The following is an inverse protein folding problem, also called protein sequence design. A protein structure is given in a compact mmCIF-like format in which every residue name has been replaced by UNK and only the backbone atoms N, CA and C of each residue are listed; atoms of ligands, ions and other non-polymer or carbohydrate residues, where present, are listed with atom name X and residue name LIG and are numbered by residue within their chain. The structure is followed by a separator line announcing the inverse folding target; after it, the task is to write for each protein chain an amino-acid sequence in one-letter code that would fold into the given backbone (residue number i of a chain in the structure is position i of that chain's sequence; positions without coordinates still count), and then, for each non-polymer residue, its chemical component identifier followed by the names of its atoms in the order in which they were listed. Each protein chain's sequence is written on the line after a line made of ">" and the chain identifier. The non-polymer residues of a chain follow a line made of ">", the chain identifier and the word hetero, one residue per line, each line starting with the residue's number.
data_IF_037619867187
#
_entry.id   IF_037619867187
#
_cell.length_a   1.000
_cell.length_b   1.000
_cell.length_c   1.000
_cell.angle_alpha   90.00
_cell.angle_beta   90.00
_cell.angle_gamma   90.00
#
_symmetry.space_group_name_H-M   'P 1'
#
loop_
_entity.id
_entity.type
_entity.pdbx_description
1 polymer ?
#
# COMPACT_ATOMS: atom_id res chain seq x y z
N UNK A 1 16.76 -7.25 -11.20
CA UNK A 1 15.79 -7.52 -12.49
C UNK A 1 15.79 -8.51 -12.93
N UNK A 2 16.92 -9.37 -13.68
CA UNK A 2 16.91 -10.89 -14.04
C UNK A 2 15.85 -11.60 -12.94
N UNK A 3 16.37 -12.04 -11.66
CA UNK A 3 15.38 -12.77 -11.17
C UNK A 3 13.93 -12.70 -11.09
N UNK A 4 12.89 -11.71 -11.13
CA UNK A 4 11.86 -10.95 -11.15
C UNK A 4 11.41 -11.37 -12.35
N UNK A 5 12.11 -10.85 -13.60
CA UNK A 5 11.44 -11.30 -14.88
C UNK A 5 11.37 -12.77 -15.28
N UNK A 6 12.40 -13.71 -14.75
CA UNK A 6 12.40 -14.97 -14.95
C UNK A 6 11.21 -16.26 -13.74
N UNK A 7 11.13 -15.02 -12.48
CA UNK A 7 10.02 -15.65 -11.66
C UNK A 7 8.34 -14.91 -12.27
N UNK A 8 8.16 -13.81 -12.65
CA UNK A 8 7.38 -13.15 -13.64
C UNK A 8 6.90 -14.20 -14.79
N UNK A 9 7.60 -14.97 -16.01
CA UNK A 9 7.88 -16.28 -17.07
C UNK A 9 7.24 -16.92 -16.48
N UNK A 10 7.62 -17.58 -14.86
CA UNK A 10 7.27 -19.02 -14.91
C UNK A 10 5.90 -18.83 -13.74
N UNK A 11 5.61 -17.75 -12.97
CA UNK A 11 4.19 -18.06 -12.33
C UNK A 11 3.75 -16.39 -12.42
N UNK A 12 3.70 -15.49 -13.33
CA UNK A 12 3.05 -14.03 -13.60
C UNK A 12 2.13 -14.74 -14.50
N UNK A 13 1.14 -13.53 -14.95
CA UNK A 13 0.13 -13.79 -16.22
C UNK A 13 0.51 -13.92 -17.17
N UNK A 14 0.62 -15.05 -18.24
CA UNK A 14 1.46 -14.81 -19.83
C UNK A 14 2.91 -14.30 -19.50
N UNK A 15 3.57 -14.48 -18.12
CA UNK A 15 4.85 -14.20 -18.09
C UNK A 15 4.90 -12.32 -18.12
N UNK A 16 3.97 -12.09 -17.76
CA UNK A 16 4.12 -10.54 -17.06
C UNK A 16 4.46 -10.45 -15.78
N UNK A 17 5.57 -8.91 -15.36
CA UNK A 17 5.61 -8.78 -14.34
C UNK A 17 4.37 -8.11 -13.24
N UNK A 18 4.51 -8.43 -12.02
CA UNK A 18 3.64 -7.36 -11.43
C UNK A 18 4.10 -5.86 -11.39
N UNK A 19 2.97 -5.08 -12.08
CA UNK A 19 2.83 -3.42 -11.85
C UNK A 19 2.57 -3.32 -10.16
N UNK A 20 1.48 -3.39 -10.02
CA UNK A 20 0.82 -3.24 -8.59
C UNK A 20 -0.22 -3.52 -8.35
N UNK A 21 -0.57 -3.28 -6.58
CA UNK A 21 -1.91 -3.98 -5.96
C UNK A 21 -2.87 -2.81 -6.21
N UNK A 22 -4.01 -3.14 -6.65
CA UNK A 22 -5.20 -2.07 -7.06
C UNK A 22 -6.12 -2.29 -5.72
N UNK A 23 -6.37 -3.78 -5.32
CA UNK A 23 -7.38 -3.77 -4.63
C UNK A 23 -7.17 -4.95 -3.53
N UNK A 24 -7.87 -5.43 -2.58
CA UNK A 24 -8.09 -6.76 -1.94
C UNK A 24 -9.05 -6.93 -1.53
N UNK A 25 -9.61 -8.44 -1.64
CA UNK A 25 -10.85 -8.84 -1.29
C UNK A 25 -11.06 -10.29 -0.40
N UNK A 26 -11.51 -10.39 0.27
CA UNK A 26 -11.81 -11.57 0.88
C UNK A 26 -12.69 -12.69 0.68
N UNK A 27 -12.79 -14.02 0.39
CA UNK A 27 -13.42 -15.02 -0.44
C UNK A 27 -13.13 -16.00 0.35
N UNK A 28 -14.36 -16.66 0.80
CA UNK A 28 -13.90 -17.82 1.58
C UNK A 28 -12.74 -17.21 3.17
N UNK A 29 -12.25 -17.98 3.09
CA UNK A 29 -10.84 -17.78 4.27
C UNK A 29 -9.45 -17.39 3.82
N UNK A 30 -9.76 -16.88 2.69
CA UNK A 30 -8.31 -16.78 2.04
C UNK A 30 -8.68 -14.51 1.27
N UNK A 31 -7.32 -14.46 1.76
CA UNK A 31 -7.07 -12.86 1.12
C UNK A 31 -6.83 -12.86 -0.05
N UNK A 32 -7.45 -12.67 -1.33
CA UNK A 32 -6.70 -12.21 -2.57
C UNK A 32 -6.77 -10.62 -3.10
N UNK A 33 -5.54 -10.57 -3.31
CA UNK A 33 -5.43 -8.83 -4.00
C UNK A 33 -5.07 -8.83 -5.43
N UNK A 34 -5.90 -8.48 -6.05
CA UNK A 34 -5.75 -7.65 -7.54
C UNK A 34 -4.86 -7.16 -7.80
N UNK A 35 -3.91 -7.75 -9.03
CA UNK A 35 -2.77 -7.60 -9.45
C UNK A 35 -3.08 -6.92 -10.71
N UNK A 36 -2.74 -5.55 -10.97
CA UNK A 36 -2.31 -5.01 -12.01
C UNK A 36 -0.62 -5.67 -12.57
N UNK A 37 -1.20 -6.01 -14.17
CA UNK A 37 0.52 -6.87 -14.15
C UNK A 37 0.99 -5.74 -15.56
N UNK A 38 1.88 -5.63 -15.66
CA UNK A 38 2.76 -4.28 -16.24
C UNK A 38 3.04 -4.54 -17.51
N UNK A 39 2.54 -3.77 -18.98
CA UNK A 39 2.37 -3.46 -20.13
C UNK A 39 0.20 -3.93 -19.87
N UNK A 40 -0.20 -4.01 -19.05
CA UNK A 40 -2.04 -4.46 -18.88
C UNK A 40 -1.96 -3.12 -18.46
N UNK A 41 -2.92 -2.09 -19.24
CA UNK A 41 -3.91 -1.18 -18.40
C UNK A 41 -5.11 -1.11 -18.33
N UNK A 42 -5.69 -1.95 -19.06
CA UNK A 42 -6.98 -2.25 -18.82
C UNK A 42 -7.13 -3.57 -18.10
N UNK A 43 -7.74 -2.24 -16.84
CA UNK A 43 -8.26 -2.77 -15.24
C UNK A 43 -9.24 -4.70 -15.41
N UNK A 44 -9.89 -4.83 -16.33
CA UNK A 44 -10.34 -5.81 -17.01
C UNK A 44 -9.02 -6.96 -17.25
N UNK A 45 -7.79 -6.57 -17.11
CA UNK A 45 -6.72 -7.72 -17.44
C UNK A 45 -6.30 -8.07 -15.86
N UNK A 46 -6.69 -7.32 -14.91
CA UNK A 46 -6.04 -7.57 -13.57
C UNK A 46 -6.96 -9.16 -13.12
N UNK A 47 -5.81 -9.48 -12.31
CA UNK A 47 -6.28 -10.96 -11.91
C UNK A 47 -6.24 -10.70 -10.09
N UNK A 48 -7.05 -11.85 -9.36
CA UNK A 48 -6.84 -11.85 -8.01
C UNK A 48 -6.00 -12.90 -7.73
N UNK A 49 -4.94 -12.85 -7.13
CA UNK A 49 -4.01 -13.59 -6.48
C UNK A 49 -3.87 -13.81 -4.98
N UNK A 50 -3.33 -15.07 -4.46
CA UNK A 50 -3.30 -15.09 -3.16
C UNK A 50 -2.25 -14.75 -2.88
N UNK A 51 -1.66 -14.92 -1.58
CA UNK A 51 -0.50 -14.52 -1.16
C UNK A 51 0.78 -15.49 -1.25
N UNK A 52 0.05 -16.79 -1.47
CA UNK A 52 1.24 -18.19 -1.96
C UNK A 52 1.51 -17.59 -3.57
N UNK A 53 1.13 -17.22 -4.11
CA UNK A 53 1.76 -16.63 -5.57
C UNK A 53 2.13 -15.80 -5.34
N UNK A 54 2.10 -14.37 -4.98
CA UNK A 54 2.67 -13.25 -4.83
C UNK A 54 4.10 -13.33 -4.16
N UNK A 55 4.10 -14.72 -2.94
CA UNK A 55 5.34 -15.54 -2.34
C UNK A 55 6.22 -16.03 -3.66
N UNK A 56 5.48 -16.58 -4.75
CA UNK A 56 6.24 -17.49 -5.70
C UNK A 56 7.11 -16.27 -6.93
N UNK A 57 5.93 -15.08 -6.75
CA UNK A 57 6.68 -14.21 -7.40
C UNK A 57 7.55 -12.67 -6.95
N UNK A 58 7.86 -13.12 -5.80
CA UNK A 58 8.73 -12.44 -5.06
C UNK A 58 8.00 -11.00 -4.63
N UNK A 59 6.58 -10.71 -4.67
CA UNK A 59 6.74 -9.58 -5.01
C UNK A 59 5.93 -9.19 -3.25
N UNK A 60 5.83 -9.93 -2.21
CA UNK A 60 5.06 -9.71 -1.12
C UNK A 60 5.46 -8.48 -0.15
N UNK A 61 5.69 -7.95 -0.78
CA UNK A 61 6.34 -6.62 -0.43
C UNK A 61 5.08 -5.58 -0.89
N UNK A 62 4.46 -5.89 -2.08
CA UNK A 62 3.99 -4.99 -2.64
C UNK A 62 2.26 -5.20 -2.01
N UNK A 63 1.96 -6.23 -1.40
CA UNK A 63 0.72 -7.01 -0.56
C UNK A 63 0.87 -6.04 0.54
N UNK A 64 2.06 -6.24 0.93
CA UNK A 64 2.28 -5.98 2.41
C UNK A 64 2.27 -4.16 2.59
N UNK A 65 2.76 -3.42 1.66
CA UNK A 65 2.70 -2.21 1.45
C UNK A 65 1.16 -2.00 1.31
N UNK A 66 0.31 -2.33 0.45
CA UNK A 66 -1.00 -2.20 0.09
C UNK A 66 -2.04 -2.22 1.48
N UNK A 67 -1.54 -3.30 2.13
CA UNK A 67 -2.26 -3.64 3.74
C UNK A 67 -1.73 -2.66 4.43
N UNK A 68 -0.73 -1.90 4.53
CA UNK A 68 -0.63 -0.68 5.31
C UNK A 68 -0.76 -0.19 5.34
N UNK A 69 -1.17 1.00 3.86
CA UNK A 69 -1.58 1.89 3.47
C UNK A 69 -3.62 1.80 3.65
N UNK A 70 -4.19 1.02 3.71
CA UNK A 70 -5.28 0.40 4.06
C UNK A 70 -5.37 0.67 5.83
N UNK A 71 -4.59 0.10 6.22
CA UNK A 71 -4.64 0.24 8.00
C UNK A 71 -4.85 1.53 7.99
N UNK A 72 -3.52 2.03 7.15
CA UNK A 72 -3.56 3.50 7.79
C UNK A 72 -4.45 4.52 7.20
N UNK A 73 -5.41 4.41 6.32
CA UNK A 73 -6.70 5.04 6.10
C UNK A 73 -7.73 4.52 6.86
N UNK A 74 -7.75 2.98 7.35
CA UNK A 74 -8.57 3.12 8.52
C UNK A 74 -8.64 3.57 9.56
N UNK A 75 -8.03 3.88 9.73
CA UNK A 75 -7.32 4.52 11.79
C UNK A 75 -7.13 5.83 11.65
N UNK A 76 -8.32 6.30 10.77
CA UNK A 76 -9.10 7.95 11.47
C UNK A 76 -8.21 8.94 10.42
N UNK A 77 -7.75 8.88 9.85
CA UNK A 77 -7.62 10.54 8.59
C UNK A 77 -9.02 11.19 8.98
N UNK A 78 -10.25 10.39 8.53
CA UNK A 78 -11.51 11.31 9.01
C UNK A 78 -11.79 11.62 10.45
N UNK A 79 -11.33 10.99 10.84
CA UNK A 79 -11.78 11.43 12.47
C UNK A 79 -10.43 12.64 12.56
N UNK A 80 -9.41 12.76 12.03
CA UNK A 80 -8.47 14.09 12.61
C UNK A 80 -7.67 14.16 10.94
N UNK A 81 -8.96 15.22 10.41
CA UNK A 81 -8.30 15.63 9.60
C UNK A 81 -6.66 16.58 9.57
N UNK A 82 -6.13 15.95 8.35
CA UNK A 82 -4.34 17.14 8.39
C UNK A 82 -4.83 18.80 7.99
N UNK A 83 -4.80 19.32 8.88
CA UNK A 83 -5.00 20.74 9.07
C UNK A 83 -3.98 21.06 10.24
N UNK A 84 -3.53 22.61 10.24
CA UNK A 84 -2.32 23.16 10.77
C UNK A 84 -3.17 23.23 12.50
N UNK A 85 -4.43 23.46 12.44
CA UNK A 85 -5.00 23.86 14.09
C UNK A 85 -5.68 21.80 14.70
N UNK A 86 -5.18 21.03 13.48
CA UNK A 86 -5.04 19.66 14.35
C UNK A 86 -3.99 19.39 14.99
N UNK A 87 -3.05 19.77 14.01
CA UNK A 87 -1.53 19.19 14.15
C UNK A 87 -1.53 20.25 15.25
N UNK A 88 -1.82 21.18 15.96
CA UNK A 88 -1.32 22.34 16.95
C UNK A 88 -2.11 21.77 17.82
N UNK A 89 -3.17 21.39 17.98
CA UNK A 89 -3.70 20.07 18.99
C UNK A 89 -2.83 19.17 19.46
N UNK A 90 -3.00 18.96 18.38
CA UNK A 90 -2.18 17.27 18.82
C UNK A 90 -0.90 17.00 19.53
N UNK A 91 0.49 18.19 19.30
CA UNK A 91 1.57 18.48 19.14
C UNK A 91 1.41 19.03 21.41
N UNK A 92 0.26 20.06 21.13
CA UNK A 92 0.18 20.32 23.04
C UNK A 92 0.24 19.22 23.83
N UNK A 93 -0.71 17.94 23.34
CA UNK A 93 -0.57 16.72 24.32
C UNK A 93 0.71 16.29 24.91
N UNK A 94 1.70 17.11 24.22
CA UNK A 94 3.17 16.58 24.35
C UNK A 94 4.18 17.66 25.10
N UNK A 95 3.24 19.12 24.95
CA UNK A 95 3.78 19.83 25.49
C UNK A 95 4.71 20.83 24.69
N UNK A 96 4.15 20.46 23.69
CA UNK A 96 5.03 21.77 22.66
C UNK A 96 3.71 22.80 22.72
N UNK A 97 4.05 23.94 22.49
CA UNK A 97 3.42 25.31 22.35
C UNK A 97 3.02 25.50 21.14
N UNK A 98 2.34 26.50 20.45
CA UNK A 98 2.32 26.78 19.12
C UNK A 98 3.12 27.22 18.51
N UNK A 99 3.89 28.02 19.45
CA UNK A 99 4.70 28.83 18.67
C UNK A 99 6.20 28.11 18.36
N UNK A 100 6.71 27.32 19.32
CA UNK A 100 7.76 25.75 18.68
C UNK A 100 7.04 24.99 17.95
N UNK A 101 5.76 24.74 17.34
CA UNK A 101 5.14 23.83 16.38
C UNK A 101 5.23 24.87 14.87
N UNK A 102 4.76 25.96 15.08
CA UNK A 102 4.59 26.90 13.62
C UNK A 102 5.80 27.48 13.28
N UNK A 103 6.90 28.41 14.29
CA UNK A 103 7.73 29.01 14.16
C UNK A 103 9.19 28.62 14.30
N UNK A 104 9.49 27.74 15.18
CA UNK A 104 10.78 27.17 15.13
C UNK A 104 11.54 26.98 14.10
N UNK A 105 12.34 27.06 13.68
CA UNK A 105 13.38 26.52 12.73
C UNK A 105 13.93 25.34 13.10
N UNK A 106 14.19 24.71 12.26
CA UNK A 106 14.72 23.19 12.55
C UNK A 106 16.20 23.57 11.68
N UNK A 107 17.07 23.59 12.46
CA UNK A 107 18.25 24.25 12.19
C UNK A 107 19.14 22.45 11.41
#
# INVERSE_FOLDING_TARGET
>A
AKRINDLARKYGKYGFEVGSIQSRVVRGNEVLYEVQWKGCDDPKQNTFENLTKLKKLGVVGLAKAYDERLASQSAGIDQRPLTQKEIVKHLEQFGLDEDMILHRQIG
#
